data_IF_453075509468
#
_entry.id   IF_453075509468
#
_cell.length_a   1.000
_cell.length_b   1.000
_cell.length_c   1.000
_cell.angle_alpha   90.00
_cell.angle_beta   90.00
_cell.angle_gamma   90.00
#
_symmetry.space_group_name_H-M   'P 1'
#
loop_
_entity.id
_entity.type
_entity.pdbx_description
1 polymer ?
#
# COMPACT_ATOMS: atom_id res chain seq x y z
N UNK A 1 62.33 -86.05 -10.53
CA UNK A 1 61.06 -85.91 -9.64
C UNK A 1 60.35 -84.54 -9.90
N UNK A 2 59.21 -84.78 -10.07
CA UNK A 2 57.95 -83.30 -10.03
C UNK A 2 57.63 -83.42 -8.54
N UNK A 3 57.19 -82.05 -7.99
CA UNK A 3 57.27 -80.82 -8.31
C UNK A 3 57.35 -80.10 -6.57
N UNK A 4 57.51 -78.60 -6.76
CA UNK A 4 56.73 -78.00 -5.83
C UNK A 4 57.31 -76.40 -6.22
N UNK A 5 56.21 -75.58 -6.18
CA UNK A 5 55.62 -73.99 -7.01
C UNK A 5 56.25 -72.96 -5.95
N UNK A 6 56.70 -72.00 -6.01
CA UNK A 6 56.13 -70.69 -5.83
C UNK A 6 56.72 -69.73 -7.03
N UNK A 7 55.63 -68.94 -7.66
CA UNK A 7 55.69 -68.02 -8.75
C UNK A 7 56.35 -66.58 -8.26
N UNK A 8 56.91 -66.24 -9.12
CA UNK A 8 57.20 -64.62 -9.18
C UNK A 8 56.19 -63.33 -9.31
N UNK A 9 56.19 -62.95 -8.56
CA UNK A 9 54.79 -61.21 -8.66
C UNK A 9 55.60 -60.41 -9.50
N UNK A 10 54.87 -60.04 -10.58
CA UNK A 10 55.12 -58.90 -11.30
C UNK A 10 54.07 -57.62 -11.74
N UNK A 11 54.59 -57.00 -10.89
CA UNK A 11 53.56 -55.52 -10.73
C UNK A 11 52.87 -55.06 -12.26
N UNK A 12 51.72 -55.23 -12.11
CA UNK A 12 50.93 -54.71 -12.80
C UNK A 12 49.87 -53.43 -12.89
N UNK A 13 50.02 -52.40 -13.11
CA UNK A 13 49.12 -51.44 -12.70
C UNK A 13 47.40 -51.66 -13.02
N UNK A 14 46.74 -51.36 -11.94
CA UNK A 14 45.08 -51.26 -11.99
C UNK A 14 44.35 -50.07 -12.54
N UNK A 15 44.06 -50.61 -13.36
CA UNK A 15 43.02 -49.17 -13.85
C UNK A 15 41.94 -49.13 -12.96
N UNK A 16 41.82 -48.15 -12.13
CA UNK A 16 40.52 -47.56 -11.23
C UNK A 16 39.50 -47.03 -12.01
N UNK A 17 38.40 -47.42 -11.63
CA UNK A 17 36.90 -47.23 -12.19
C UNK A 17 36.99 -46.54 -11.07
N UNK A 18 36.03 -45.69 -11.55
CA UNK A 18 35.10 -44.17 -11.42
C UNK A 18 34.17 -44.52 -10.19
N UNK A 19 34.22 -43.71 -8.92
CA UNK A 19 33.29 -43.28 -8.53
C UNK A 19 33.08 -41.94 -8.33
N UNK A 20 32.46 -41.46 -8.97
CA UNK A 20 32.06 -39.57 -9.68
C UNK A 20 30.51 -39.75 -8.74
N UNK A 21 31.12 -39.04 -7.43
CA UNK A 21 30.34 -38.83 -6.64
C UNK A 21 29.46 -37.26 -6.92
N UNK A 22 28.27 -37.92 -7.40
CA UNK A 22 27.20 -36.59 -8.04
C UNK A 22 26.57 -36.33 -6.91
N UNK A 23 27.29 -35.27 -6.13
CA UNK A 23 26.68 -33.76 -5.49
C UNK A 23 25.40 -32.94 -6.14
N UNK A 24 24.33 -34.02 -5.54
CA UNK A 24 23.20 -34.02 -5.83
C UNK A 24 22.89 -31.81 -5.17
N UNK A 25 23.36 -30.90 -5.38
CA UNK A 25 23.68 -29.91 -4.98
C UNK A 25 21.89 -29.78 -5.22
N UNK A 26 20.68 -29.99 -4.16
CA UNK A 26 19.78 -29.67 -3.94
C UNK A 26 19.37 -27.63 -4.37
N UNK A 27 19.72 -27.67 -5.01
CA UNK A 27 19.44 -26.06 -5.12
C UNK A 27 17.89 -25.61 -4.62
N UNK A 28 17.77 -25.18 -3.56
CA UNK A 28 17.17 -24.56 -2.56
C UNK A 28 16.49 -23.15 -3.65
N UNK A 29 15.57 -23.60 -4.78
CA UNK A 29 15.11 -22.29 -5.24
C UNK A 29 14.73 -21.67 -3.51
N UNK A 30 14.53 -20.05 -3.85
CA UNK A 30 13.99 -19.42 -2.98
C UNK A 30 12.97 -19.22 -4.45
N UNK A 31 12.11 -18.98 -3.66
CA UNK A 31 10.70 -18.55 -4.24
C UNK A 31 10.86 -17.44 -5.07
N UNK A 32 11.41 -17.50 -6.18
CA UNK A 32 11.79 -16.00 -7.05
C UNK A 32 10.44 -15.08 -7.84
N UNK A 33 10.21 -13.57 -7.11
CA UNK A 33 9.33 -13.41 -7.33
C UNK A 33 8.72 -13.15 -8.87
N UNK A 34 7.34 -13.30 -9.44
CA UNK A 34 7.05 -13.60 -10.24
C UNK A 34 6.39 -12.29 -10.80
N UNK A 35 6.88 -11.86 -11.79
CA UNK A 35 6.35 -10.17 -12.49
C UNK A 35 6.16 -10.38 -14.41
N UNK A 36 5.54 -9.66 -14.44
CA UNK A 36 5.16 -8.75 -15.95
C UNK A 36 6.35 -8.62 -16.68
N UNK A 37 6.60 -9.29 -17.76
CA UNK A 37 7.61 -8.92 -18.59
C UNK A 37 7.64 -7.58 -19.49
N UNK A 38 9.00 -6.86 -19.13
CA UNK A 38 9.01 -5.65 -19.41
C UNK A 38 8.73 -4.26 -18.70
N UNK A 39 8.52 -4.68 -17.10
CA UNK A 39 8.59 -3.66 -16.79
C UNK A 39 9.89 -3.77 -15.44
N UNK A 40 10.21 -3.17 -15.88
CA UNK A 40 11.82 -2.29 -14.63
C UNK A 40 10.52 -1.19 -13.99
N UNK A 41 11.42 -1.27 -12.81
CA UNK A 41 11.32 -0.13 -11.76
C UNK A 41 12.27 0.79 -11.55
N UNK A 42 11.75 2.03 -11.57
CA UNK A 42 12.78 2.50 -11.07
C UNK A 42 12.95 2.71 -9.49
N UNK A 43 13.90 1.96 -9.14
CA UNK A 43 14.64 1.65 -7.94
C UNK A 43 14.65 3.64 -7.28
N UNK A 44 14.36 4.49 -8.34
CA UNK A 44 14.82 6.27 -8.06
C UNK A 44 13.56 6.31 -7.11
N UNK A 45 12.96 5.90 -7.12
CA UNK A 45 11.40 6.33 -6.09
C UNK A 45 12.03 5.95 -4.61
N UNK A 46 12.42 5.33 -4.49
CA UNK A 46 13.38 4.79 -3.14
C UNK A 46 14.48 5.35 -2.55
N UNK A 47 14.88 6.48 -1.55
CA UNK A 47 15.97 6.23 -1.30
C UNK A 47 16.34 5.36 0.46
N UNK A 48 17.58 4.67 -0.32
CA UNK A 48 17.79 4.01 0.70
C UNK A 48 18.80 4.35 1.57
N UNK A 49 18.93 4.27 2.66
CA UNK A 49 20.01 4.68 3.62
C UNK A 49 20.68 3.68 4.08
N UNK A 50 22.13 3.74 3.68
CA UNK A 50 22.85 2.20 3.42
C UNK A 50 23.14 1.65 4.86
N UNK A 51 23.52 0.41 5.64
CA UNK A 51 23.52 -0.14 6.16
C UNK A 51 22.53 -0.12 7.72
N UNK A 52 21.50 0.67 7.22
CA UNK A 52 20.49 1.15 7.83
C UNK A 52 19.12 0.09 7.98
N UNK A 53 19.07 -0.46 7.21
CA UNK A 53 17.86 -1.00 7.02
C UNK A 53 16.79 -0.34 6.39
N UNK A 54 16.79 0.55 6.09
CA UNK A 54 15.78 1.72 6.30
C UNK A 54 15.45 2.03 4.80
N UNK A 55 14.42 2.73 4.26
CA UNK A 55 13.90 3.56 2.71
C UNK A 55 13.12 4.92 3.02
N UNK A 56 13.59 5.60 2.15
CA UNK A 56 12.85 7.05 2.30
C UNK A 56 11.70 6.65 0.33
N UNK A 57 10.56 6.53 0.89
CA UNK A 57 9.98 6.93 -0.13
C UNK A 57 9.73 8.05 -0.81
N UNK A 58 9.92 9.11 -1.80
CA UNK A 58 9.74 9.89 -2.37
C UNK A 58 8.65 10.63 -2.32
N UNK A 59 7.98 9.87 -3.14
CA UNK A 59 6.45 9.62 -3.28
C UNK A 59 5.28 9.83 -2.28
N UNK A 60 5.44 9.16 -1.14
CA UNK A 60 4.80 9.24 0.00
C UNK A 60 5.44 9.97 1.10
N UNK A 61 6.62 10.51 0.99
CA UNK A 61 7.37 10.87 2.01
C UNK A 61 7.67 10.33 3.44
N UNK A 62 7.66 9.21 3.35
CA UNK A 62 7.30 7.97 4.05
C UNK A 62 8.93 7.42 4.34
N UNK A 63 9.16 7.18 5.82
CA UNK A 63 10.36 6.63 6.22
C UNK A 63 9.58 4.88 6.78
N UNK A 64 10.29 3.88 5.40
CA UNK A 64 10.25 2.86 5.69
C UNK A 64 11.07 1.81 6.22
N UNK A 65 10.66 0.92 7.56
CA UNK A 65 11.90 -0.37 7.69
C UNK A 65 11.45 -1.15 6.59
N UNK A 66 13.05 -1.39 6.13
CA UNK A 66 13.03 -2.26 4.96
C UNK A 66 12.90 -3.81 5.00
N UNK A 67 12.93 -4.36 6.02
CA UNK A 67 12.71 -5.68 7.17
C UNK A 67 11.04 -5.86 7.59
N UNK A 68 10.57 -6.62 7.80
CA UNK A 68 9.50 -6.95 8.69
C UNK A 68 9.67 -7.23 9.73
N UNK A 69 8.71 -7.16 11.10
CA UNK A 69 9.20 -6.94 12.52
C UNK A 69 9.06 -8.16 12.89
N UNK A 70 10.34 -8.74 13.21
CA UNK A 70 10.86 -10.15 13.44
C UNK A 70 11.99 -10.56 12.42
N UNK A 71 12.16 -9.83 11.65
CA UNK A 71 13.59 -9.57 10.32
C UNK A 71 14.92 -8.77 11.02
N UNK A 72 15.93 -9.22 10.86
CA UNK A 72 16.73 -7.67 10.75
C UNK A 72 17.75 -7.76 9.06
N UNK A 73 18.35 -6.62 9.34
CA UNK A 73 19.03 -6.46 8.21
C UNK A 73 20.55 -6.67 7.97
N UNK A 74 21.01 -7.74 7.53
CA UNK A 74 22.47 -7.61 7.43
C UNK A 74 23.41 -7.23 6.60
N UNK A 75 22.97 -5.75 6.10
CA UNK A 75 23.72 -5.16 5.36
C UNK A 75 22.84 -4.98 3.49
N UNK A 76 22.82 -6.37 2.86
CA UNK A 76 22.87 -6.35 2.14
C UNK A 76 20.86 -6.97 2.35
N UNK A 77 20.36 -7.47 2.91
CA UNK A 77 18.87 -7.87 3.15
C UNK A 77 18.74 -8.20 4.13
N UNK A 78 16.94 -8.61 3.88
CA UNK A 78 16.52 -9.42 5.67
C UNK A 78 16.49 -10.56 5.72
N UNK A 79 17.14 -10.76 6.79
CA UNK A 79 16.87 -12.41 7.81
C UNK A 79 16.15 -12.66 8.69
N UNK A 80 15.85 -13.93 8.59
CA UNK A 80 14.77 -14.32 10.13
C UNK A 80 15.63 -14.20 11.00
N UNK A 81 15.34 -13.73 12.34
CA UNK A 81 16.13 -13.64 13.61
C UNK A 81 16.06 -15.63 13.95
N UNK A 82 17.30 -15.81 14.07
CA UNK A 82 18.04 -17.27 14.37
C UNK A 82 17.59 -17.59 15.45
N UNK A 83 17.35 -16.09 16.53
CA UNK A 83 16.97 -16.25 17.91
C UNK A 83 15.47 -16.53 18.07
N UNK A 84 15.07 -17.86 18.30
CA UNK A 84 14.02 -18.35 18.27
C UNK A 84 12.64 -17.63 19.57
N UNK A 85 13.68 -16.07 19.85
CA UNK A 85 12.06 -15.24 20.72
C UNK A 85 11.41 -14.15 20.01
N UNK A 86 12.02 -13.92 18.86
CA UNK A 86 11.62 -12.66 18.44
C UNK A 86 10.20 -13.61 17.40
N UNK A 87 9.18 -12.70 17.85
CA UNK A 87 8.00 -13.57 17.09
C UNK A 87 8.12 -12.44 15.96
N UNK A 88 8.14 -13.52 14.65
CA UNK A 88 7.63 -12.90 12.97
C UNK A 88 6.00 -12.46 12.81
N UNK A 89 5.03 -12.76 13.50
CA UNK A 89 3.83 -13.36 13.31
C UNK A 89 3.10 -12.47 14.66
N UNK A 90 2.39 -11.20 14.76
CA UNK A 90 1.32 -10.93 15.95
C UNK A 90 0.09 -10.83 15.45
N UNK A 91 -0.70 -10.92 16.96
CA UNK A 91 -2.30 -11.00 16.64
C UNK A 91 -2.37 -9.06 16.76
N UNK A 92 -3.41 -8.94 16.56
CA UNK A 92 -3.94 -7.52 16.57
C UNK A 92 -3.78 -6.61 17.49
N UNK A 93 -3.97 -7.23 18.66
CA UNK A 93 -3.77 -6.71 20.18
C UNK A 93 -2.06 -6.81 20.49
N UNK A 94 -1.63 -7.13 19.50
CA UNK A 94 0.11 -7.22 19.82
C UNK A 94 1.01 -6.18 18.78
N UNK A 95 -0.21 -5.38 18.11
CA UNK A 95 0.73 -4.03 17.30
C UNK A 95 1.63 -2.89 18.02
N UNK A 96 0.98 -2.55 19.17
CA UNK A 96 1.72 -1.70 20.27
C UNK A 96 2.86 -2.52 20.29
N UNK A 97 3.27 -3.28 21.06
CA UNK A 97 4.01 -4.33 21.86
C UNK A 97 5.22 -4.30 20.63
N UNK A 98 4.55 -4.89 19.36
CA UNK A 98 5.46 -4.91 18.43
C UNK A 98 6.69 -3.68 17.82
N UNK A 99 6.03 -2.26 18.10
CA UNK A 99 6.13 -0.99 17.83
C UNK A 99 7.46 -0.70 18.80
N UNK A 100 6.57 -1.10 19.95
CA UNK A 100 7.59 -1.06 21.12
C UNK A 100 8.81 -1.45 21.44
N UNK A 101 8.83 -3.08 21.01
CA UNK A 101 10.03 -3.90 20.84
C UNK A 101 11.18 -3.50 19.95
N UNK A 102 10.61 -3.07 18.79
CA UNK A 102 11.33 -2.43 17.40
C UNK A 102 11.79 -1.13 18.04
N UNK A 103 11.57 -0.43 19.00
CA UNK A 103 12.04 1.08 19.52
C UNK A 103 13.11 0.68 20.48
N UNK A 104 12.85 -0.21 21.39
CA UNK A 104 14.03 -0.59 22.66
C UNK A 104 15.32 -1.41 21.46
N UNK A 105 15.00 -2.11 20.58
CA UNK A 105 16.07 -2.61 19.63
C UNK A 105 16.78 -1.40 18.81
N UNK A 106 16.28 -0.49 18.13
CA UNK A 106 16.59 0.24 17.16
C UNK A 106 17.32 1.61 18.16
N UNK A 107 16.64 1.83 18.92
CA UNK A 107 16.91 2.75 19.86
C UNK A 107 16.45 4.05 19.13
N UNK A 108 14.95 3.95 18.39
CA UNK A 108 14.95 5.39 17.44
C UNK A 108 13.20 4.63 18.03
N UNK A 109 12.70 6.19 17.83
CA UNK A 109 11.40 6.26 18.49
C UNK A 109 10.58 6.98 16.81
N UNK A 110 9.35 7.45 16.94
CA UNK A 110 8.56 7.49 16.18
C UNK A 110 7.60 6.47 15.01
N UNK A 111 8.01 5.56 15.22
CA UNK A 111 7.76 3.80 14.77
C UNK A 111 6.00 3.99 15.12
N UNK A 112 5.69 3.37 14.34
CA UNK A 112 4.10 2.84 13.76
C UNK A 112 3.96 1.91 12.95
N UNK A 113 2.40 1.09 13.20
CA UNK A 113 2.12 0.45 12.00
C UNK A 113 1.42 1.41 11.00
N UNK A 114 1.38 1.17 10.23
CA UNK A 114 0.81 2.18 8.61
C UNK A 114 -0.18 1.92 8.39
N UNK A 115 -1.55 2.36 8.05
CA UNK A 115 -2.29 2.59 7.96
C UNK A 115 -2.67 1.61 6.75
N UNK A 116 -3.83 1.10 6.27
CA UNK A 116 -4.00 0.47 5.17
C UNK A 116 -3.61 1.31 3.72
N UNK A 117 -4.14 2.58 3.60
CA UNK A 117 -3.77 3.74 2.72
C UNK A 117 -2.16 3.47 2.55
N UNK A 118 -1.62 3.57 3.86
CA UNK A 118 -0.08 3.72 3.54
C UNK A 118 0.67 2.41 3.23
N UNK A 119 0.16 1.01 3.73
CA UNK A 119 0.90 0.03 3.31
C UNK A 119 0.29 0.00 1.96
N UNK A 120 -0.66 -0.10 1.00
CA UNK A 120 -0.55 -0.30 -0.07
C UNK A 120 0.00 0.38 -1.21
N UNK A 121 0.47 1.66 -0.79
CA UNK A 121 1.38 2.25 -1.71
C UNK A 121 2.45 1.36 -1.99
N UNK A 122 2.79 0.45 -1.06
CA UNK A 122 4.15 -0.06 -1.49
C UNK A 122 3.43 -1.50 -2.61
N UNK A 123 2.51 -1.27 -2.58
CA UNK A 123 2.11 -2.67 -3.77
C UNK A 123 2.49 -2.48 -5.57
N UNK A 124 3.30 -3.20 -5.81
CA UNK A 124 3.75 -3.69 -7.38
C UNK A 124 2.91 -4.45 -8.28
N UNK A 125 2.05 -3.84 -8.67
CA UNK A 125 0.32 -4.57 -8.68
C UNK A 125 0.54 -5.63 -10.26
N UNK A 126 2.01 -5.25 -10.67
CA UNK A 126 2.44 -6.13 -11.90
C UNK A 126 3.27 -7.31 -11.34
N UNK A 127 3.91 -7.29 -10.33
CA UNK A 127 4.21 -8.92 -9.92
C UNK A 127 3.58 -9.02 -8.72
N UNK A 128 3.77 -10.77 -8.39
CA UNK A 128 3.00 -11.41 -7.78
C UNK A 128 4.30 -12.26 -6.51
N UNK A 129 4.29 -12.73 -5.30
CA UNK A 129 4.78 -13.28 -4.66
C UNK A 129 5.73 -12.92 -4.51
N UNK A 130 6.30 -11.79 -4.04
CA UNK A 130 5.37 -11.03 -3.25
C UNK A 130 5.40 -9.47 -4.26
N UNK A 131 4.08 -9.25 -4.32
CA UNK A 131 3.64 -8.02 -5.16
C UNK A 131 4.11 -6.67 -4.00
N UNK A 132 5.65 -6.63 -3.90
CA UNK A 132 6.30 -5.72 -3.73
C UNK A 132 7.36 -5.13 -4.02
N UNK A 133 8.53 -4.02 -4.32
CA UNK A 133 9.62 -3.63 -4.92
C UNK A 133 10.44 -4.81 -3.82
N UNK A 134 11.20 -6.36 -4.76
CA UNK A 134 11.99 -6.62 -3.52
C UNK A 134 13.40 -6.18 -3.27
N UNK A 135 13.91 -5.50 -4.53
CA UNK A 135 15.10 -4.69 -4.08
C UNK A 135 15.14 -3.88 -2.91
N UNK A 136 13.77 -3.03 -2.88
CA UNK A 136 13.67 -2.59 -1.88
C UNK A 136 13.16 -2.66 -0.50
N UNK A 137 12.83 -3.94 -0.43
CA UNK A 137 11.74 -4.95 0.78
C UNK A 137 12.07 -6.21 0.68
N UNK A 138 13.25 -6.64 0.52
CA UNK A 138 13.96 -7.90 0.27
C UNK A 138 13.37 -9.13 1.43
N UNK A 139 13.17 -10.09 1.15
CA UNK A 139 12.36 -10.98 1.51
C UNK A 139 11.20 -10.31 2.57
N UNK A 140 10.43 -10.05 1.83
CA UNK A 140 9.32 -9.35 2.65
C UNK A 140 8.22 -10.90 2.24
N UNK A 141 7.99 -11.73 3.41
CA UNK A 141 7.12 -12.35 3.34
C UNK A 141 5.53 -12.17 2.62
N UNK A 142 5.44 -13.35 1.52
CA UNK A 142 4.18 -13.52 0.75
C UNK A 142 2.89 -13.58 1.27
N UNK A 143 2.90 -12.67 2.42
CA UNK A 143 1.49 -13.37 3.15
C UNK A 143 1.16 -12.02 3.40
N UNK A 144 0.06 -12.07 4.15
CA UNK A 144 -0.56 -10.94 5.04
C UNK A 144 0.08 -10.15 6.66
N UNK A 145 -0.24 -8.82 6.21
CA UNK A 145 0.22 -7.92 6.87
C UNK A 145 -0.78 -6.85 7.65
N UNK A 146 -1.04 -6.86 8.61
CA UNK A 146 -1.22 -5.68 9.51
C UNK A 146 -1.60 -4.45 9.37
N UNK A 147 -2.67 -3.80 9.06
CA UNK A 147 -2.50 -2.34 9.41
C UNK A 147 -3.09 -1.72 10.23
N UNK A 148 -2.62 -0.73 10.82
CA UNK A 148 -3.19 0.51 11.67
C UNK A 148 -5.12 0.56 11.76
N UNK A 149 -5.60 0.07 10.59
CA UNK A 149 -6.90 0.71 10.50
C UNK A 149 -8.16 -0.18 10.44
N UNK A 150 -8.50 0.12 11.85
CA UNK A 150 -10.10 -1.01 11.73
C UNK A 150 -10.94 -0.78 10.67
N UNK A 151 -11.77 -2.24 10.64
CA UNK A 151 -13.02 -2.06 9.61
C UNK A 151 -14.03 -0.79 10.18
N UNK A 152 -14.83 0.18 9.48
CA UNK A 152 -15.21 0.97 10.32
C UNK A 152 -17.09 0.59 10.98
N UNK A 153 -17.61 -0.99 9.72
CA UNK A 153 -18.72 -0.82 10.07
C UNK A 153 -18.29 -2.46 10.83
N UNK A 154 -17.22 -3.21 11.39
CA UNK A 154 -17.07 -4.02 12.91
C UNK A 154 -16.07 -3.74 13.15
N UNK A 155 -15.92 -3.36 14.38
CA UNK A 155 -14.65 -2.99 14.74
C UNK A 155 -13.89 -4.43 15.56
N UNK A 156 -15.16 -6.01 15.22
CA UNK A 156 -14.20 -6.68 15.56
C UNK A 156 -12.77 -7.49 14.31
N UNK A 157 -12.97 -6.18 13.16
CA UNK A 157 -12.02 -6.90 12.31
C UNK A 157 -11.27 -5.48 11.98
N UNK A 158 -10.02 -5.71 11.19
CA UNK A 158 -9.72 -4.59 10.75
C UNK A 158 -8.70 -5.24 9.45
N UNK A 159 -8.25 -4.43 8.60
CA UNK A 159 -7.54 -4.28 7.07
C UNK A 159 -6.29 -5.01 6.97
N UNK A 160 -6.13 -5.55 6.98
CA UNK A 160 -4.74 -6.39 6.02
C UNK A 160 -4.50 -6.48 4.56
N UNK A 161 -2.92 -6.07 4.52
CA UNK A 161 -2.77 -6.69 3.18
C UNK A 161 -1.87 -7.27 2.89
N UNK A 162 -2.53 -8.74 1.64
CA UNK A 162 -1.79 -9.79 1.19
C UNK A 162 -0.41 -9.37 0.51
N UNK A 163 0.62 -9.20 0.80
CA UNK A 163 1.90 -9.35 -0.21
C UNK A 163 2.06 -10.44 -0.93
N UNK A 164 1.09 -11.48 -1.12
CA UNK A 164 0.97 -12.54 -1.91
C UNK A 164 0.67 -12.12 -3.36
N UNK A 165 -0.53 -11.01 -3.41
CA UNK A 165 -1.83 -10.79 -4.51
C UNK A 165 -1.71 -9.12 -4.77
N UNK A 166 -1.22 -8.40 -3.62
CA UNK A 166 -1.41 -6.77 -2.80
C UNK A 166 -2.64 -6.95 -2.98
N UNK A 167 -3.84 -7.29 -2.83
CA UNK A 167 -5.02 -6.88 -2.54
C UNK A 167 -5.05 -6.89 -1.02
N UNK A 168 -6.33 -5.45 -0.37
CA UNK A 168 -6.16 -5.59 0.84
C UNK A 168 -7.67 -6.30 1.34
N UNK A 169 -7.92 -7.27 2.43
CA UNK A 169 -8.86 -7.84 2.89
C UNK A 169 -9.19 -7.27 4.18
N UNK A 170 -10.22 -7.77 4.44
CA UNK A 170 -10.57 -7.52 6.36
C UNK A 170 -10.89 -8.83 6.91
N UNK A 171 -10.23 -9.15 8.27
CA UNK A 171 -9.80 -10.21 9.21
C UNK A 171 -10.40 -10.10 10.75
N UNK A 172 -10.80 -10.90 11.15
CA UNK A 172 -11.11 -11.05 12.32
C UNK A 172 -9.64 -10.85 13.23
N UNK A 173 -10.19 -10.01 14.25
CA UNK A 173 -8.59 -9.25 15.42
C UNK A 173 -8.53 -10.45 15.65
N UNK A 174 -8.81 -11.10 16.48
CA UNK A 174 -9.05 -11.82 17.53
C UNK A 174 -8.47 -13.42 17.19
N UNK A 175 -8.61 -13.87 16.14
CA UNK A 175 -8.27 -15.64 15.53
C UNK A 175 -7.00 -15.25 14.98
N UNK A 176 -6.25 -14.32 13.95
CA UNK A 176 -4.96 -13.81 13.70
C UNK A 176 -4.10 -13.44 13.75
N UNK A 177 -2.71 -14.40 13.49
CA UNK A 177 -1.60 -13.87 13.78
C UNK A 177 -0.61 -13.25 12.31
N UNK A 178 -0.20 -12.11 12.03
CA UNK A 178 0.41 -11.78 10.80
C UNK A 178 1.19 -10.58 10.90
N UNK A 179 2.46 -10.84 9.92
CA UNK A 179 3.18 -9.69 9.70
C UNK A 179 2.90 -8.45 9.78
N UNK A 180 4.05 -7.70 10.53
CA UNK A 180 4.02 -6.17 10.55
C UNK A 180 5.42 -5.85 10.00
N UNK A 181 5.10 -4.74 9.49
CA UNK A 181 5.89 -3.53 8.93
C UNK A 181 5.43 -2.05 9.41
N UNK A 182 6.82 -1.76 10.12
CA UNK A 182 6.52 -0.23 10.52
C UNK A 182 7.21 0.61 9.73
N UNK A 183 6.90 1.71 10.00
CA UNK A 183 6.48 3.35 9.01
C UNK A 183 6.92 4.19 10.01
N UNK A 184 7.83 5.68 9.66
CA UNK A 184 7.73 7.12 10.44
C UNK A 184 7.27 8.34 9.23
N UNK A 185 7.02 9.18 10.06
CA UNK A 185 6.45 10.23 9.79
C UNK A 185 5.05 10.12 8.84
N UNK A 186 4.32 11.29 8.11
CA UNK A 186 2.82 11.20 7.92
C UNK A 186 3.15 11.52 6.69
N UNK A 187 2.11 11.11 5.32
CA UNK A 187 2.51 11.55 3.99
C UNK A 187 2.09 12.67 3.46
N UNK A 188 3.32 13.76 3.52
CA UNK A 188 3.44 14.92 3.52
C UNK A 188 1.67 15.47 2.07
N UNK A 189 1.17 16.17 3.00
CA UNK A 189 -0.32 16.68 2.12
C UNK A 189 0.39 17.95 1.59
N UNK A 190 0.45 18.13 0.12
CA UNK A 190 0.52 19.73 0.07
C UNK A 190 -0.03 20.67 0.48
N UNK A 191 0.51 21.36 1.30
CA UNK A 191 0.01 22.91 2.02
C UNK A 191 -0.37 22.54 3.55
N UNK A 192 1.39 22.25 4.14
CA UNK A 192 0.97 22.16 5.47
C UNK A 192 2.11 23.92 5.85
N UNK A 193 1.52 24.93 6.25
CA UNK A 193 2.50 25.76 7.41
C UNK A 193 2.71 24.68 8.47
N UNK A 194 4.45 25.23 9.09
CA UNK A 194 4.73 24.15 10.38
C UNK A 194 3.94 24.56 11.41
N UNK A 195 2.99 23.97 12.34
CA UNK A 195 2.17 24.59 13.47
C UNK A 195 3.34 24.58 14.61
N UNK A 196 4.05 25.80 15.67
CA UNK A 196 4.23 25.56 16.69
C UNK A 196 3.22 25.69 17.68
N UNK A 197 3.97 24.56 18.73
CA UNK A 197 3.57 24.61 20.37
C UNK A 197 2.52 25.40 20.77
N UNK A 198 1.36 24.58 20.69
CA UNK A 198 0.41 24.75 21.72
C UNK A 198 -0.40 23.69 21.72
N UNK A 199 0.00 22.39 22.41
CA UNK A 199 -0.52 21.18 22.34
C UNK A 199 -1.33 20.86 23.62
N UNK A 200 -2.48 20.76 23.37
CA UNK A 200 -3.94 19.95 23.57
C UNK A 200 -5.39 20.35 23.31
N UNK A 201 -5.60 21.53 22.84
CA UNK A 201 -6.68 21.86 22.36
C UNK A 201 -6.94 21.74 20.51
N UNK A 202 -5.83 21.49 20.20
CA UNK A 202 -6.00 21.59 18.62
C UNK A 202 -5.56 20.52 18.04
N UNK A 203 -5.32 19.68 19.22
CA UNK A 203 -4.80 18.15 18.76
C UNK A 203 -5.99 17.44 17.71
N UNK A 204 -7.13 17.38 17.55
CA UNK A 204 -7.91 17.14 16.64
C UNK A 204 -7.95 17.45 15.30
N UNK A 205 -7.32 18.65 15.09
CA UNK A 205 -7.20 19.29 13.83
C UNK A 205 -5.87 19.53 13.69
N UNK A 206 -4.42 18.78 14.07
CA UNK A 206 -3.69 18.68 14.07
C UNK A 206 -3.31 17.40 12.83
N UNK A 207 -4.04 16.82 12.17
CA UNK A 207 -4.36 16.33 11.02
C UNK A 207 -2.86 16.46 9.60
N UNK A 208 -2.31 17.54 9.33
CA UNK A 208 -1.79 18.17 8.04
C UNK A 208 -2.96 19.05 7.08
N UNK A 209 -3.53 18.87 7.06
CA UNK A 209 -4.62 19.60 6.85
C UNK A 209 -5.29 20.77 6.67
N UNK A 210 -4.98 21.21 8.13
CA UNK A 210 -5.75 22.26 8.43
C UNK A 210 -4.72 22.91 9.25
N UNK A 211 -5.25 24.39 8.81
CA UNK A 211 -4.08 25.57 9.49
C UNK A 211 -4.63 25.79 10.56
N UNK A 212 -3.90 25.72 11.30
CA UNK A 212 -3.71 25.51 13.29
C UNK A 212 -4.13 26.93 13.30
N UNK A 213 -3.49 27.82 12.63
CA UNK A 213 -3.41 29.66 12.64
C UNK A 213 -4.48 30.10 12.42
N UNK A 214 -5.65 29.55 11.68
CA UNK A 214 -6.86 30.01 11.58
C UNK A 214 -7.68 30.08 12.58
N UNK A 215 -7.75 31.27 12.47
CA UNK A 215 -9.08 32.03 14.29
C UNK A 215 -10.15 31.25 14.50
N UNK A 216 -10.70 30.91 12.83
CA UNK A 216 -11.67 30.22 12.78
C UNK A 216 -12.10 28.69 12.70
N UNK A 217 -10.28 28.08 13.26
CA UNK A 217 -10.94 26.60 13.25
C UNK A 217 -11.62 26.32 14.16
N UNK A 218 -11.71 26.82 15.23
CA UNK A 218 -12.46 26.26 16.65
C UNK A 218 -14.00 26.01 16.11
N UNK A 219 -14.52 27.01 15.21
CA UNK A 219 -15.55 27.19 14.73
C UNK A 219 -16.89 26.11 14.01
N UNK A 220 -15.16 25.54 13.66
CA UNK A 220 -15.53 23.97 12.25
C UNK A 220 -15.95 23.01 13.37
N UNK A 221 -16.78 22.47 12.65
CA UNK A 221 -17.00 21.48 13.00
C UNK A 221 -16.10 19.64 12.87
N UNK A 222 -15.60 19.10 13.95
CA UNK A 222 -14.71 18.44 13.72
C UNK A 222 -15.04 16.85 13.01
N UNK A 223 -14.38 16.39 11.62
CA UNK A 223 -14.74 15.59 10.80
C UNK A 223 -15.41 14.39 11.60
N UNK A 224 -15.62 13.74 12.94
CA UNK A 224 -16.19 12.59 13.55
C UNK A 224 -17.63 13.34 13.49
N UNK A 225 -17.74 14.51 13.86
CA UNK A 225 -19.08 14.84 14.65
C UNK A 225 -19.83 15.07 13.27
N UNK A 226 -19.14 15.95 11.89
CA UNK A 226 -19.85 16.25 10.59
C UNK A 226 -20.00 14.67 10.06
N UNK A 227 -19.68 13.61 10.16
CA UNK A 227 -19.86 12.34 9.42
C UNK A 227 -20.60 11.37 10.36
N UNK A 228 -21.04 12.03 12.02
CA UNK A 228 -21.93 11.31 12.95
C UNK A 228 -23.08 10.69 12.49
N UNK A 229 -24.17 11.00 11.56
CA UNK A 229 -25.39 10.97 11.00
C UNK A 229 -25.27 10.80 9.58
N UNK A 230 -24.22 10.43 9.01
CA UNK A 230 -23.87 10.01 7.42
C UNK A 230 -23.57 8.29 7.25
N UNK A 231 -24.49 7.71 6.61
CA UNK A 231 -23.63 6.48 5.91
C UNK A 231 -22.52 6.36 5.55
N UNK A 232 -21.47 5.80 6.44
CA UNK A 232 -19.88 5.40 5.72
C UNK A 232 -19.69 4.07 4.96
N UNK A 233 -18.76 4.09 4.54
CA UNK A 233 -18.60 2.83 3.73
C UNK A 233 -17.35 2.37 4.64
N UNK A 234 -17.15 0.80 3.88
CA UNK A 234 -15.91 -0.10 4.70
C UNK A 234 -14.80 0.55 5.32
N UNK A 235 -14.67 1.89 5.09
CA UNK A 235 -13.46 2.75 5.09
C UNK A 235 -13.78 3.36 6.35
N UNK A 236 -14.49 4.11 6.49
CA UNK A 236 -15.28 4.71 7.52
C UNK A 236 -15.48 6.00 6.88
N UNK A 237 -15.60 6.35 5.36
CA UNK A 237 -15.80 7.40 4.65
C UNK A 237 -17.54 7.77 3.84
N UNK A 238 -18.05 8.45 4.22
CA UNK A 238 -19.06 8.63 3.76
C UNK A 238 -19.13 8.98 1.57
N UNK A 239 -19.67 8.07 1.29
CA UNK A 239 -19.55 8.28 0.04
C UNK A 239 -20.90 9.43 -0.86
N UNK A 240 -20.24 10.70 -0.56
CA UNK A 240 -20.54 11.78 -1.44
C UNK A 240 -21.67 11.98 -2.26
N UNK A 241 -21.35 10.56 -3.07
CA UNK A 241 -21.89 10.89 -4.77
C UNK A 241 -23.54 9.70 -4.21
N UNK A 242 -24.12 8.83 -3.20
CA UNK A 242 -24.54 7.94 -2.87
C UNK A 242 -25.30 9.25 -2.27
N UNK A 243 -25.05 10.20 -1.55
CA UNK A 243 -25.61 10.72 -0.30
C UNK A 243 -26.31 11.89 -0.92
N UNK A 244 -25.81 12.36 -2.28
CA UNK A 244 -26.40 13.83 -3.13
C UNK A 244 -27.45 13.02 -3.94
N UNK A 245 -27.34 11.59 -4.38
CA UNK A 245 -28.36 11.10 -5.50
C UNK A 245 -29.55 10.44 -4.44
N UNK A 246 -29.29 9.67 -3.31
CA UNK A 246 -30.22 9.69 -2.21
C UNK A 246 -30.98 11.08 -1.53
N UNK A 247 -30.91 12.08 -1.64
CA UNK A 247 -31.30 13.27 -1.21
C UNK A 247 -31.02 13.51 0.48
N UNK A 248 -29.52 12.75 0.42
CA UNK A 248 -29.72 12.72 2.29
C UNK A 248 -28.82 14.36 2.21
N UNK A 249 -27.81 14.84 1.40
CA UNK A 249 -27.44 15.70 1.17
C UNK A 249 -28.09 16.50 0.36
N UNK A 250 -28.29 18.17 0.35
CA UNK A 250 -28.42 19.09 -0.84
C UNK A 250 -27.81 20.14 -0.18
N UNK A 251 -26.06 20.05 -0.78
CA UNK A 251 -25.71 21.15 -0.32
C UNK A 251 -25.63 22.33 -1.53
N UNK A 252 -25.30 23.63 -1.03
CA UNK A 252 -25.74 25.12 -1.76
C UNK A 252 -24.88 24.83 -3.02
N UNK A 253 -25.60 25.54 -4.14
CA UNK A 253 -24.90 25.84 -5.42
C UNK A 253 -23.80 26.62 -5.15
N UNK A 254 -24.27 27.53 -4.22
CA UNK A 254 -22.98 29.07 -4.29
C UNK A 254 -23.11 29.35 -2.73
N UNK A 255 -21.75 30.43 -2.39
CA UNK A 255 -21.92 30.53 -1.09
C UNK A 255 -23.07 31.34 -0.61
N UNK A 256 -23.89 32.15 -1.60
CA UNK A 256 -24.61 32.84 -0.64
C UNK A 256 -26.09 32.25 -0.58
N UNK A 257 -26.21 30.89 -1.28
CA UNK A 257 -27.51 30.08 -1.44
C UNK A 257 -28.34 30.86 -2.07
N UNK A 258 -28.25 31.56 -2.72
CA UNK A 258 -28.99 31.90 -4.53
C UNK A 258 -29.49 30.98 -5.36
N UNK A 259 -30.33 30.94 -5.83
CA UNK A 259 -31.21 29.66 -6.72
C UNK A 259 -30.54 29.90 -7.86
N UNK A 260 -28.97 28.78 -7.98
CA UNK A 260 -28.70 28.67 -9.45
C UNK A 260 -28.42 27.32 -9.71
N UNK A 261 -28.71 26.82 -10.91
CA UNK A 261 -28.38 25.75 -11.58
C UNK A 261 -27.00 25.25 -11.17
N UNK A 262 -26.52 24.15 -11.03
CA UNK A 262 -25.58 23.61 -11.34
C UNK A 262 -25.23 22.83 -12.93
N UNK A 263 -24.49 23.23 -13.45
CA UNK A 263 -23.93 22.77 -14.93
C UNK A 263 -23.50 21.35 -14.49
N UNK A 264 -24.24 20.18 -14.70
CA UNK A 264 -23.69 18.49 -14.87
C UNK A 264 -23.89 18.22 -15.61
N UNK A 265 -22.73 18.14 -16.26
CA UNK A 265 -22.14 17.39 -18.14
C UNK A 265 -21.95 15.97 -17.88
N UNK A 266 -22.67 15.03 -18.75
CA UNK A 266 -22.68 14.15 -19.08
C UNK A 266 -21.67 12.96 -19.71
N UNK A 267 -20.12 13.40 -19.19
CA UNK A 267 -19.47 13.00 -20.34
C UNK A 267 -18.61 11.63 -19.18
N UNK A 268 -18.47 10.40 -20.12
CA UNK A 268 -17.28 9.42 -19.34
C UNK A 268 -15.78 9.55 -20.02
N UNK A 269 -14.84 9.97 -19.36
CA UNK A 269 -13.81 9.85 -20.10
C UNK A 269 -12.85 8.48 -19.75
N UNK A 270 -12.67 7.34 -20.64
CA UNK A 270 -11.74 6.06 -19.96
C UNK A 270 -10.10 5.80 -20.40
N UNK A 271 -9.78 5.53 -19.07
CA UNK A 271 -8.03 5.77 -19.19
C UNK A 271 -8.14 4.25 -19.14
N UNK A 272 -7.51 3.85 -20.34
CA UNK A 272 -7.06 2.17 -20.88
C UNK A 272 -5.76 1.80 -20.37
N UNK A 273 -4.52 2.35 -20.16
CA UNK A 273 -3.18 2.71 -19.37
C UNK A 273 -3.47 1.59 -18.15
N UNK A 274 -3.59 0.29 -17.60
CA UNK A 274 -3.97 -0.14 -16.82
C UNK A 274 -3.25 -1.37 -16.60
N UNK A 275 -2.74 -2.06 -17.59
CA UNK A 275 -1.80 -2.90 -17.70
C UNK A 275 -3.12 -4.27 -18.02
N UNK A 276 -3.13 -4.91 -16.27
CA UNK A 276 -4.00 -6.16 -15.63
C UNK A 276 -5.23 -5.92 -14.97
N UNK A 277 -5.10 -4.21 -14.72
CA UNK A 277 -6.38 -4.15 -14.22
C UNK A 277 -7.40 -3.99 -14.93
N UNK A 278 -8.80 -3.20 -14.36
CA UNK A 278 -9.92 -3.17 -15.36
C UNK A 278 -9.64 -1.23 -15.72
N UNK A 279 -9.66 -1.20 -16.26
CA UNK A 279 -9.95 0.54 -17.00
C UNK A 279 -10.24 1.30 -16.32
N UNK A 280 -9.93 2.45 -15.97
CA UNK A 280 -10.18 3.34 -14.79
C UNK A 280 -11.72 4.54 -15.89
N UNK A 281 -12.58 4.65 -15.37
CA UNK A 281 -13.56 5.18 -15.62
C UNK A 281 -13.69 6.32 -14.60
N UNK A 282 -13.66 7.77 -15.31
CA UNK A 282 -14.09 9.09 -14.81
C UNK A 282 -15.47 9.70 -15.40
N UNK A 283 -16.64 9.94 -14.69
CA UNK A 283 -17.68 10.47 -14.81
C UNK A 283 -17.83 11.64 -14.47
N UNK A 284 -17.97 12.22 -15.47
CA UNK A 284 -18.15 14.26 -15.24
C UNK A 284 -19.03 14.18 -14.66
N UNK A 285 -20.56 13.65 -14.46
CA UNK A 285 -21.70 13.81 -14.00
C UNK A 285 -21.39 13.83 -12.59
N UNK A 286 -20.67 12.47 -11.67
CA UNK A 286 -21.31 12.22 -10.74
C UNK A 286 -20.14 13.90 -10.46
N UNK A 287 -19.22 14.37 -10.58
CA UNK A 287 -17.99 15.03 -10.22
C UNK A 287 -19.03 16.67 -10.41
N UNK A 288 -19.36 16.86 -12.13
CA UNK A 288 -20.23 18.19 -11.84
C UNK A 288 -21.79 18.30 -11.23
N UNK A 289 -21.97 17.23 -10.56
CA UNK A 289 -23.29 17.81 -9.95
C UNK A 289 -23.15 17.96 -8.40
N UNK A 290 -22.05 18.49 -7.96
CA UNK A 290 -21.80 19.53 -7.11
C UNK A 290 -20.13 20.06 -7.15
N UNK A 291 -19.31 19.65 -8.14
CA UNK A 291 -18.24 20.50 -8.43
C UNK A 291 -18.43 21.60 -9.61
N UNK A 292 -17.78 23.06 -9.64
CA UNK A 292 -17.69 23.96 -10.56
C UNK A 292 -16.92 23.42 -11.40
N UNK A 293 -17.03 24.03 -13.00
CA UNK A 293 -15.70 23.17 -13.82
C UNK A 293 -14.05 24.12 -13.61
N UNK A 294 -14.16 25.18 -13.02
CA UNK A 294 -13.55 25.85 -12.29
C UNK A 294 -12.47 25.16 -11.21
N UNK A 295 -13.11 24.21 -10.36
CA UNK A 295 -12.52 23.18 -9.51
C UNK A 295 -11.61 22.39 -10.12
N UNK A 296 -11.15 22.19 -11.35
CA UNK A 296 -10.70 21.18 -11.82
C UNK A 296 -10.02 21.84 -12.95
N UNK A 297 -10.16 22.45 -13.91
CA UNK A 297 -10.16 23.62 -15.00
C UNK A 297 -9.76 24.57 -15.15
N UNK A 298 -8.71 25.03 -15.49
CA UNK A 298 -7.57 24.27 -15.94
C UNK A 298 -6.07 23.92 -15.26
N UNK A 299 -6.39 24.24 -14.13
CA UNK A 299 -5.39 23.84 -12.54
C UNK A 299 -4.75 22.43 -12.70
N UNK A 300 -6.24 21.92 -12.49
CA UNK A 300 -5.78 20.13 -11.95
C UNK A 300 -5.50 19.42 -13.49
N UNK A 301 -6.43 19.45 -13.81
CA UNK A 301 -6.60 18.77 -15.93
C UNK A 301 -7.01 19.81 -16.50
N UNK A 302 -6.10 19.77 -17.52
CA UNK A 302 -5.91 20.69 -19.19
C UNK A 302 -7.34 19.91 -19.67
N UNK A 303 -8.30 21.31 -20.40
CA UNK A 303 -9.75 20.40 -21.25
C UNK A 303 -9.56 19.59 -22.09
N UNK A 304 -8.23 18.86 -22.31
CA UNK A 304 -7.84 18.13 -23.98
C UNK A 304 -7.46 17.21 -22.85
N UNK A 305 -7.84 15.74 -23.58
CA UNK A 305 -7.21 14.48 -23.37
C UNK A 305 -6.31 14.09 -23.69
N UNK A 306 -5.68 13.36 -22.76
CA UNK A 306 -4.10 12.35 -23.09
C UNK A 306 -2.75 13.82 -22.98
N UNK A 307 -3.25 15.01 -22.01
CA UNK A 307 -2.39 15.68 -21.62
C UNK A 307 -1.48 15.76 -20.10
N UNK A 308 -2.15 14.89 -19.95
CA UNK A 308 -2.12 14.18 -18.06
C UNK A 308 -1.20 13.27 -18.02
N UNK A 309 0.06 13.28 -17.27
CA UNK A 309 1.12 12.22 -17.23
C UNK A 309 0.00 11.58 -15.47
N UNK A 310 -1.08 10.83 -15.74
CA UNK A 310 -1.73 10.33 -14.46
C UNK A 310 -1.21 8.83 -14.80
N UNK A 311 -0.52 8.87 -13.00
CA UNK A 311 -0.21 7.36 -12.17
C UNK A 311 -0.17 7.08 -11.14
N UNK A 312 -0.38 6.08 -10.59
CA UNK A 312 -0.65 5.93 -8.62
C UNK A 312 0.39 6.65 -8.10
N UNK A 313 1.50 6.92 -8.39
CA UNK A 313 2.32 7.72 -8.19
C UNK A 313 2.01 9.21 -7.93
N UNK A 314 1.93 9.58 -9.10
CA UNK A 314 1.04 11.16 -8.72
C UNK A 314 0.73 11.33 -8.38
N UNK A 315 -0.66 10.26 -8.26
CA UNK A 315 -1.99 10.54 -7.81
C UNK A 315 -1.69 10.14 -6.13
N UNK A 316 -0.48 9.40 -5.36
CA UNK A 316 -0.21 8.89 -4.53
C UNK A 316 0.61 10.56 -3.76
N UNK A 317 1.25 11.12 -4.64
CA UNK A 317 1.76 12.90 -4.43
C UNK A 317 0.85 13.78 -4.64
N UNK A 318 -0.57 13.44 -4.18
CA UNK A 318 -1.50 14.50 -4.65
C UNK A 318 -1.91 15.35 -5.46
N UNK A 319 -1.48 14.50 -6.94
CA UNK A 319 -1.50 15.55 -8.26
C UNK A 319 -3.05 14.78 -9.07
N UNK A 320 -3.59 14.92 -9.63
CA UNK A 320 -4.62 14.73 -10.24
C UNK A 320 -5.56 14.27 -9.77
N UNK A 321 -6.07 12.72 -9.71
CA UNK A 321 -7.27 12.21 -8.75
C UNK A 321 -7.41 12.24 -7.30
N UNK A 322 -5.58 12.57 -6.91
CA UNK A 322 -4.94 12.57 -5.57
C UNK A 322 -5.20 14.16 -5.11
N UNK A 323 -5.30 14.98 -5.59
CA UNK A 323 -5.85 16.19 -5.14
C UNK A 323 -7.61 16.46 -4.48
N UNK A 324 -7.82 15.30 -4.90
CA UNK A 324 -9.66 15.19 -3.77
C UNK A 324 -9.11 13.78 -2.98
N UNK A 325 -9.07 12.67 -3.96
CA UNK A 325 -9.16 11.10 -3.43
C UNK A 325 -8.04 10.92 -2.16
N UNK A 326 -8.48 10.12 -1.01
CA UNK A 326 -7.50 10.14 -0.39
C UNK A 326 -7.46 11.49 0.62
N UNK A 327 -8.07 12.79 0.34
CA UNK A 327 -8.39 14.18 1.35
C UNK A 327 -9.38 14.43 1.89
N UNK A 328 -10.27 14.06 0.88
CA UNK A 328 -11.86 15.13 0.85
C UNK A 328 -12.73 13.76 0.06
N UNK A 329 -12.14 13.22 -0.86
CA UNK A 329 -13.00 12.46 -1.41
C UNK A 329 -12.41 10.57 -0.52
N UNK A 330 -13.03 9.69 -1.05
CA UNK A 330 -12.93 8.08 -1.13
C UNK A 330 -11.24 7.91 -0.90
N UNK A 331 -10.92 7.13 -0.21
CA UNK A 331 -9.33 6.19 0.06
C UNK A 331 -9.02 5.80 -1.68
N UNK A 332 -7.64 6.21 -1.70
CA UNK A 332 -7.01 5.17 -2.92
C UNK A 332 -6.89 3.76 -2.40
N UNK A 333 -7.34 3.31 -1.42
CA UNK A 333 -7.01 1.62 -1.57
C UNK A 333 -8.83 0.60 -2.15
N UNK A 334 -9.72 2.14 -2.48
CA UNK A 334 -11.23 1.56 -2.63
C UNK A 334 -11.01 1.54 -4.35
N UNK A 335 -9.78 0.57 -5.02
CA UNK A 335 -9.36 0.56 -6.77
C UNK A 335 -10.82 0.19 -7.43
N UNK A 336 -11.71 -0.33 -6.84
CA UNK A 336 -12.53 -0.59 -7.92
C UNK A 336 -13.53 0.70 -8.50
N UNK A 337 -13.39 1.98 -7.15
CA UNK A 337 -14.07 3.07 -7.48
C UNK A 337 -13.74 3.40 -8.84
N UNK A 338 -11.95 3.17 -9.23
CA UNK A 338 -11.78 4.18 -10.54
C UNK A 338 -11.77 2.93 -11.50
N UNK A 339 -10.85 1.90 -11.24
CA UNK A 339 -10.85 1.06 -12.09
C UNK A 339 -12.14 0.27 -12.21
N UNK A 340 -13.07 0.46 -12.65
CA UNK A 340 -14.74 -0.10 -12.66
C UNK A 340 -15.05 -0.50 -14.29
N UNK A 341 -14.27 -0.01 -15.55
CA UNK A 341 -14.00 -1.06 -16.84
C UNK A 341 -13.53 -2.09 -17.24
N UNK A 342 -14.06 -3.23 -16.78
CA UNK A 342 -13.57 -4.55 -17.47
C UNK A 342 -13.21 -4.46 -18.48
N UNK A 343 -11.99 -5.13 -19.18
CA UNK A 343 -11.76 -5.20 -20.42
C UNK A 343 -11.52 -6.59 -20.40
N UNK A 344 -10.75 -7.26 -21.51
CA UNK A 344 -10.38 -8.59 -22.11
C UNK A 344 -9.23 -9.12 -21.62
N UNK A 345 -8.08 -7.68 -21.20
CA UNK A 345 -6.95 -8.32 -20.33
C UNK A 345 -6.94 -8.30 -18.75
N UNK A 346 -8.11 -8.04 -18.18
CA UNK A 346 -8.01 -8.05 -16.89
C UNK A 346 -7.35 -9.74 -16.12
N UNK A 347 -6.44 -9.65 -14.96
CA UNK A 347 -6.10 -10.74 -14.77
C UNK A 347 -7.34 -11.21 -14.05
N UNK A 348 -7.21 -13.10 -13.71
CA UNK A 348 -8.10 -13.63 -13.20
C UNK A 348 -8.44 -13.02 -11.59
N UNK A 349 -6.73 -12.74 -10.92
CA UNK A 349 -7.13 -12.48 -9.51
C UNK A 349 -8.14 -11.11 -9.52
N UNK A 350 -7.98 -10.39 -10.59
CA UNK A 350 -8.59 -9.02 -10.47
C UNK A 350 -10.03 -8.93 -10.75
N UNK A 351 -10.32 -10.33 -11.32
CA UNK A 351 -12.05 -10.44 -11.70
C UNK A 351 -12.55 -10.79 -10.42
N UNK A 352 -11.93 -11.86 -10.26
CA UNK A 352 -12.48 -12.56 -8.17
C UNK A 352 -12.75 -11.33 -7.65
N UNK A 353 -11.64 -10.00 -7.42
CA UNK A 353 -11.65 -9.60 -6.39
C UNK A 353 -13.09 -8.50 -6.99
N UNK A 354 -13.14 -7.99 -8.00
CA UNK A 354 -14.23 -7.11 -8.61
C UNK A 354 -15.73 -8.17 -8.43
N UNK A 355 -15.84 -9.47 -8.46
CA UNK A 355 -17.35 -10.08 -8.21
C UNK A 355 -18.19 -9.63 -7.75
N UNK A 356 -17.45 -9.11 -6.57
CA UNK A 356 -18.66 -8.81 -5.38
C UNK A 356 -18.81 -7.32 -4.86
N UNK A 357 -18.13 -6.14 -5.80
CA UNK A 357 -18.05 -5.24 -5.92
C UNK A 357 -18.70 -4.21 -6.90
N UNK A 358 -19.50 -4.87 -7.93
CA UNK A 358 -20.45 -4.09 -8.61
C UNK A 358 -22.10 -4.03 -8.60
#
# INVERSE_FOLDING_TARGET
MKPSTKPLLICAPLFSTLLFSSLLFSSNSLAEQTCRPGTSQPDQRFIVFEDTGLVRDRVTGLLWQRCSVGQFWNGTGCEESSKRMIKSWFTYSQLDSAVERTIKETGQDGWRVPTIDELQTLVKYDCQDPAINSHMFPNTPSWRFWSSTPFANNPEYAWTLDFATGVPSTVLTKTASYNVRLVKGKIPRLNTPQANNDEQALAEWDDGIHNLANPDLQALQSQKAAFADLPLNDFGKPDWAALLREGVIAPRVNKFGEPEEMPVWKHDIIFKDTANMPWVKFPHQTHSEWLACTNCHDDIFAQKTGTADISMATIYSGQYCGTCHGVVAFTLTDCARCHSQIHPGVSDQWKEYYKDKH
#
